data_IF_855538062705
#
_entry.id   IF_855538062705
#
_cell.length_a   1.000
_cell.length_b   1.000
_cell.length_c   1.000
_cell.angle_alpha   90.00
_cell.angle_beta   90.00
_cell.angle_gamma   90.00
#
_symmetry.space_group_name_H-M   'P 1'
#
loop_
_entity.id
_entity.type
_entity.pdbx_description
1 polymer ?
#
# COMPACT_ATOMS: atom_id res chain seq x y z
N UNK A 1 -2.29 -18.16 2.52
CA UNK A 1 -2.13 -16.82 3.39
C UNK A 1 -2.00 -15.71 2.56
N UNK A 2 -2.09 -14.64 2.81
CA UNK A 2 -2.71 -13.27 2.07
C UNK A 2 -1.50 -13.18 1.09
N UNK A 3 -0.37 -13.48 1.38
CA UNK A 3 0.52 -13.59 0.34
C UNK A 3 -0.11 -14.22 -0.96
N UNK A 4 -0.12 -15.67 -0.65
CA UNK A 4 -0.45 -16.23 -1.59
C UNK A 4 -1.88 -15.68 -2.52
N UNK A 5 -2.85 -15.10 -1.37
CA UNK A 5 -4.05 -14.97 -2.56
C UNK A 5 -3.22 -13.62 -3.48
N UNK A 6 -2.45 -12.71 -2.94
CA UNK A 6 -2.13 -11.58 -4.38
C UNK A 6 -1.39 -11.95 -4.96
N UNK A 7 -0.49 -12.84 -5.14
CA UNK A 7 -0.03 -13.92 -6.39
C UNK A 7 -0.84 -14.29 -7.13
N UNK A 8 -1.54 -15.06 -6.67
CA UNK A 8 -2.45 -15.89 -7.21
C UNK A 8 -4.16 -14.41 -7.81
N UNK A 9 -4.11 -13.47 -7.43
CA UNK A 9 -4.89 -12.53 -8.19
C UNK A 9 -4.12 -12.13 -9.31
N UNK A 10 -3.04 -11.46 -8.85
CA UNK A 10 -1.98 -11.17 -9.58
C UNK A 10 -1.83 -11.81 -11.10
N UNK A 11 -1.79 -13.20 -10.83
CA UNK A 11 -1.23 -13.83 -12.03
C UNK A 11 -2.78 -14.10 -12.42
N UNK A 12 -3.98 -14.33 -11.94
CA UNK A 12 -5.16 -14.46 -13.09
C UNK A 12 -5.67 -12.65 -13.64
N UNK A 13 -5.45 -11.42 -13.19
CA UNK A 13 -5.21 -10.43 -13.52
C UNK A 13 -4.20 -10.44 -14.75
N UNK A 14 -3.08 -10.65 -14.59
CA UNK A 14 -1.99 -10.59 -16.10
C UNK A 14 -2.75 -11.78 -17.03
N UNK A 15 -3.36 -13.04 -16.89
CA UNK A 15 -4.26 -13.93 -18.13
C UNK A 15 -5.09 -13.26 -18.99
N UNK A 16 -5.70 -12.37 -17.93
CA UNK A 16 -7.50 -11.77 -18.15
C UNK A 16 -6.71 -11.01 -19.61
N UNK A 17 -5.38 -10.45 -18.81
CA UNK A 17 -5.51 -8.95 -19.97
C UNK A 17 -4.64 -9.18 -21.15
N UNK A 18 -4.41 -10.41 -21.35
CA UNK A 18 -3.54 -11.30 -22.73
C UNK A 18 -4.70 -11.04 -24.27
N UNK A 19 -5.93 -11.05 -24.00
CA UNK A 19 -6.63 -10.48 -25.33
C UNK A 19 -6.93 -9.17 -25.51
N UNK A 20 -6.40 -8.01 -24.74
CA UNK A 20 -7.09 -6.75 -24.52
C UNK A 20 -5.87 -5.50 -24.59
N UNK A 21 -4.78 -5.97 -25.32
CA UNK A 21 -3.45 -5.44 -25.26
C UNK A 21 -3.34 -4.36 -24.02
N UNK A 22 -3.91 -4.15 -22.75
CA UNK A 22 -4.15 -3.13 -22.23
C UNK A 22 -2.77 -3.52 -20.86
N UNK A 23 -1.82 -2.52 -20.16
CA UNK A 23 -0.73 -2.39 -19.51
C UNK A 23 -1.47 -1.74 -18.64
N UNK A 24 -2.36 -2.20 -17.16
CA UNK A 24 -2.98 -1.96 -16.71
C UNK A 24 -2.36 -2.11 -14.97
N UNK A 25 -2.54 -1.60 -13.88
CA UNK A 25 -1.98 -1.98 -12.49
C UNK A 25 -2.98 -1.25 -11.52
N UNK A 26 -2.43 -1.62 -9.92
CA UNK A 26 -3.35 -1.13 -9.20
C UNK A 26 -2.82 -1.25 -7.88
N UNK A 27 -2.63 -0.51 -7.14
CA UNK A 27 -2.39 -0.39 -5.43
C UNK A 27 -3.06 -1.33 -4.88
N UNK A 28 -2.90 -1.78 -3.67
CA UNK A 28 -4.03 -2.35 -2.72
C UNK A 28 -3.41 -2.27 -1.35
N UNK A 29 -4.35 -2.01 -0.38
CA UNK A 29 -4.14 -2.45 1.07
C UNK A 29 -5.66 -2.65 1.87
N UNK A 30 -5.66 -3.81 2.32
CA UNK A 30 -6.32 -4.69 2.63
C UNK A 30 -6.26 -4.84 4.26
N UNK A 31 -7.57 -4.86 4.75
CA UNK A 31 -7.54 -5.32 6.16
C UNK A 31 -8.91 -6.04 6.19
N UNK A 32 -8.43 -7.56 7.40
CA UNK A 32 -8.87 -8.67 7.93
C UNK A 32 -9.13 -8.89 9.20
N UNK A 33 -10.06 -8.69 9.75
CA UNK A 33 -10.20 -8.98 11.15
C UNK A 33 -10.80 -9.91 11.28
N UNK A 34 -10.08 -10.54 11.67
CA UNK A 34 -10.62 -12.12 12.60
C UNK A 34 -10.31 -12.51 13.81
N UNK A 35 -11.35 -12.51 14.72
CA UNK A 35 -11.80 -12.46 16.03
C UNK A 35 -11.18 -11.19 16.84
N UNK A 36 -10.16 -11.04 17.23
CA UNK A 36 -9.25 -9.72 17.82
C UNK A 36 -7.94 -9.39 17.11
N UNK A 37 -7.61 -9.91 15.84
CA UNK A 37 -6.72 -9.76 15.36
C UNK A 37 -7.21 -8.97 13.81
N UNK A 38 -6.78 -7.80 13.73
CA UNK A 38 -6.28 -7.42 12.75
C UNK A 38 -5.13 -7.37 11.72
N UNK A 39 -5.49 -8.12 10.58
CA UNK A 39 -4.23 -8.08 9.77
C UNK A 39 -3.74 -7.30 8.00
N UNK A 40 -3.49 -6.18 8.56
CA UNK A 40 -3.48 -5.42 7.18
C UNK A 40 -2.20 -6.02 6.38
N UNK A 41 -2.42 -5.65 4.95
CA UNK A 41 -1.77 -6.49 3.24
C UNK A 41 -1.53 -5.28 2.72
N UNK A 42 -0.58 -5.04 2.35
CA UNK A 42 -0.28 -3.48 1.02
C UNK A 42 0.35 -4.14 0.25
N UNK A 43 0.20 -3.81 -0.96
CA UNK A 43 1.13 -3.52 -1.95
C UNK A 43 0.89 -2.27 -2.76
N UNK A 44 2.02 -1.10 -3.18
CA UNK A 44 1.98 -0.02 -3.90
C UNK A 44 1.99 1.31 -2.14
N UNK A 45 1.40 2.31 -2.97
CA UNK A 45 1.24 3.47 -1.91
C UNK A 45 0.00 3.78 -1.45
N UNK A 46 -0.97 3.03 -1.60
CA UNK A 46 -2.18 3.58 -0.27
C UNK A 46 -1.64 2.93 0.96
N UNK A 47 -2.30 3.66 1.83
CA UNK A 47 -1.74 3.54 3.40
C UNK A 47 -3.03 3.19 3.94
N UNK A 48 -2.95 2.38 5.26
CA UNK A 48 -3.50 1.79 6.19
C UNK A 48 -3.15 3.05 7.46
N UNK A 49 -3.51 2.83 8.33
CA UNK A 49 -3.32 4.22 9.12
C UNK A 49 -4.73 4.20 10.48
N UNK A 50 -4.33 2.96 11.94
CA UNK A 50 -5.41 3.30 13.09
C UNK A 50 -4.85 3.97 13.82
N UNK A 51 -6.30 4.81 14.48
CA UNK A 51 -6.04 5.64 15.20
C UNK A 51 -6.15 4.40 17.07
N UNK A 52 -5.27 4.42 17.58
CA UNK A 52 -4.96 3.93 18.96
C UNK A 52 -4.62 4.95 20.25
N UNK A 53 -5.53 5.09 20.97
CA UNK A 53 -6.05 6.10 22.41
C UNK A 53 -5.76 7.76 21.66
N UNK A 54 -5.89 7.72 20.59
CA UNK A 54 -6.19 9.60 19.70
C UNK A 54 -4.86 9.75 19.31
N UNK A 55 -4.03 8.68 18.79
CA UNK A 55 -3.13 8.94 17.96
C UNK A 55 -2.90 8.13 16.81
N UNK A 56 -2.16 8.51 15.74
CA UNK A 56 -2.13 8.06 14.71
C UNK A 56 -1.39 6.94 14.73
N UNK A 57 -1.21 5.96 13.94
CA UNK A 57 -0.25 4.63 13.68
C UNK A 57 -0.27 4.22 12.25
N UNK A 58 0.44 4.43 11.96
CA UNK A 58 1.37 3.61 10.27
C UNK A 58 1.09 1.84 10.59
N UNK A 59 0.04 1.55 9.99
CA UNK A 59 0.06 -0.22 9.79
C UNK A 59 0.20 -0.59 8.46
N UNK A 60 0.80 -0.08 7.62
CA UNK A 60 1.55 -0.18 6.39
C UNK A 60 2.05 0.37 5.79
N UNK A 61 3.43 0.02 5.40
CA UNK A 61 4.58 1.12 4.29
C UNK A 61 4.16 1.11 2.64
N UNK A 62 4.34 2.50 2.59
CA UNK A 62 4.44 2.79 1.40
C UNK A 62 5.60 1.82 0.73
N UNK A 63 4.79 1.72 -0.80
CA UNK A 63 6.06 1.42 -1.75
C UNK A 63 6.90 2.03 -2.57
N UNK A 64 7.27 3.07 -2.54
CA UNK A 64 8.11 3.76 -3.25
C UNK A 64 9.48 3.32 -3.78
N UNK A 65 9.69 3.91 -5.14
CA UNK A 65 11.13 2.94 -5.68
C UNK A 65 12.25 3.88 -5.08
N UNK A 66 12.28 5.15 -4.05
CA UNK A 66 13.57 5.34 -3.64
C UNK A 66 13.57 4.80 -1.97
N UNK A 67 12.97 3.66 -1.72
CA UNK A 67 13.24 3.17 -0.70
C UNK A 67 14.26 2.32 -0.57
N UNK A 68 15.04 2.17 -0.02
CA UNK A 68 16.73 1.39 0.03
C UNK A 68 16.54 -0.40 -0.28
N UNK A 69 15.69 -0.66 0.33
CA UNK A 69 15.13 -2.22 0.29
C UNK A 69 14.24 -2.39 -1.28
N UNK A 70 13.74 -0.98 -1.37
CA UNK A 70 12.80 -1.61 -2.55
C UNK A 70 14.12 -1.46 -4.05
N UNK A 71 14.54 -0.34 -4.16
CA UNK A 71 15.56 0.12 -5.19
C UNK A 71 16.35 -1.08 -5.36
N UNK A 72 17.05 -1.74 -3.97
CA UNK A 72 17.83 -2.98 -3.89
C UNK A 72 17.25 -3.68 -5.00
N UNK A 73 16.14 -4.39 -4.41
CA UNK A 73 15.20 -5.64 -4.93
C UNK A 73 15.09 -5.26 -6.50
N UNK A 74 14.90 -3.96 -7.01
CA UNK A 74 14.71 -3.62 -8.22
C UNK A 74 15.67 -3.63 -9.38
N UNK A 75 17.00 -3.23 -8.57
CA UNK A 75 18.15 -3.15 -9.50
C UNK A 75 19.07 -4.71 -9.55
N UNK A 76 18.98 -4.98 -8.38
CA UNK A 76 19.11 -6.88 -7.86
C UNK A 76 18.05 -7.94 -9.57
N UNK A 77 17.16 -7.16 -9.40
CA UNK A 77 16.52 -8.00 -10.69
C UNK A 77 16.72 -7.54 -11.88
N UNK A 78 17.37 -6.56 -12.23
CA UNK A 78 18.05 -5.71 -13.17
C UNK A 78 17.59 -4.60 -13.65
N UNK A 79 16.71 -4.52 -12.85
CA UNK A 79 15.77 -3.02 -12.98
C UNK A 79 16.43 -1.84 -13.24
N UNK A 80 15.83 -0.83 -13.28
CA UNK A 80 16.58 0.54 -12.71
C UNK A 80 15.57 1.85 -11.84
N UNK A 81 15.86 2.35 -11.09
CA UNK A 81 15.17 3.84 -10.56
C UNK A 81 16.13 4.80 -11.00
N UNK A 82 14.77 5.80 -11.66
CA UNK A 82 15.01 7.52 -12.11
C UNK A 82 14.15 8.11 -11.56
N UNK A 83 14.50 9.09 -11.29
CA UNK A 83 14.16 10.24 -11.35
C UNK A 83 13.53 10.92 -11.93
N UNK A 84 12.31 11.54 -12.08
CA UNK A 84 11.22 11.98 -13.07
C UNK A 84 10.10 12.86 -12.54
N UNK A 85 10.32 13.62 -12.08
CA UNK A 85 9.57 14.38 -10.79
C UNK A 85 8.99 13.39 -10.02
N UNK A 86 9.11 12.81 -9.91
CA UNK A 86 9.63 11.42 -8.50
C UNK A 86 10.34 10.38 -9.06
N UNK A 87 10.46 9.87 -8.13
CA UNK A 87 11.17 8.06 -8.72
C UNK A 87 10.61 7.29 -9.20
N UNK A 88 10.68 7.00 -10.25
CA UNK A 88 10.07 5.90 -10.91
C UNK A 88 11.23 4.32 -11.29
N UNK A 89 10.07 3.62 -11.46
CA UNK A 89 10.98 2.01 -11.60
C UNK A 89 10.98 1.80 -13.27
N UNK A 90 11.94 1.95 -13.93
CA UNK A 90 12.16 1.91 -15.32
C UNK A 90 12.00 2.91 -15.89
N UNK A 91 11.61 4.58 -15.24
CA UNK A 91 11.11 5.60 -15.62
C UNK A 91 9.46 5.88 -15.63
N UNK A 92 9.06 4.78 -16.00
CA UNK A 92 7.27 4.76 -15.52
C UNK A 92 6.45 5.19 -14.45
N UNK A 93 6.65 3.92 -13.75
CA UNK A 93 5.92 3.91 -12.51
C UNK A 93 6.36 4.20 -11.09
N UNK A 94 5.73 5.20 -10.11
CA UNK A 94 5.86 5.77 -9.39
C UNK A 94 5.96 4.73 -8.25
N UNK A 95 5.46 3.49 -8.42
CA UNK A 95 4.92 2.56 -7.09
C UNK A 95 6.29 1.81 -7.50
N UNK A 96 7.02 0.69 -6.44
CA UNK A 96 7.88 -0.29 -6.40
C UNK A 96 6.78 -1.74 -6.24
N UNK A 97 5.33 -1.93 -6.18
CA UNK A 97 4.92 -3.12 -5.93
C UNK A 97 3.64 -2.40 -6.51
N UNK A 98 2.76 -3.88 -7.05
CA UNK A 98 1.26 -3.61 -7.59
C UNK A 98 0.76 -4.41 -8.30
N UNK A 99 -0.30 -4.68 -8.81
CA UNK A 99 -1.00 -6.04 -9.20
C UNK A 99 -0.76 -5.54 -10.65
N UNK A 100 -0.86 -6.44 -11.39
CA UNK A 100 -0.97 -5.92 -13.76
C UNK A 100 0.82 -5.41 -13.60
N UNK A 101 0.64 -4.48 -14.42
CA UNK A 101 1.82 -4.11 -14.75
C UNK A 101 3.00 -4.92 -15.40
N UNK A 102 2.08 -5.60 -16.13
CA UNK A 102 2.50 -6.27 -17.07
C UNK A 102 4.17 -6.43 -17.67
N UNK A 103 4.68 -4.83 -18.18
CA UNK A 103 5.71 -4.81 -18.97
C UNK A 103 6.57 -4.56 -17.99
N UNK A 104 6.46 -4.11 -16.66
CA UNK A 104 7.33 -3.99 -15.23
C UNK A 104 7.35 -5.61 -14.66
N UNK A 105 6.21 -6.08 -14.79
CA UNK A 105 6.37 -6.97 -14.05
C UNK A 105 8.01 -7.84 -13.45
N UNK A 106 8.73 -8.27 -14.00
CA UNK A 106 10.11 -8.43 -13.36
C UNK A 106 10.14 -7.46 -11.97
N UNK A 107 10.12 -6.09 -12.09
CA UNK A 107 10.77 -5.48 -10.91
C UNK A 107 9.64 -4.72 -10.19
N UNK A 108 8.41 -4.75 -10.86
CA UNK A 108 6.81 -4.51 -10.18
C UNK A 108 6.34 -5.76 -9.16
N UNK A 109 6.52 -5.87 -8.15
CA UNK A 109 5.86 -7.27 -7.56
C UNK A 109 4.78 -7.59 -6.89
N UNK A 110 3.54 -8.24 -7.02
CA UNK A 110 2.29 -8.28 -5.99
C UNK A 110 2.45 -9.10 -4.49
N UNK A 111 3.54 -8.81 -4.43
CA UNK A 111 3.96 -9.44 -3.18
C UNK A 111 3.68 -8.55 -1.71
N UNK A 112 2.73 -8.95 -1.01
CA UNK A 112 2.55 -7.98 0.06
C UNK A 112 3.13 -8.24 1.24
N UNK A 113 3.43 -6.41 2.12
CA UNK A 113 3.91 -6.59 3.16
C UNK A 113 2.76 -6.36 4.11
N UNK A 114 2.75 -7.33 5.16
CA UNK A 114 1.42 -7.76 5.90
C UNK A 114 1.81 -7.30 7.37
N UNK A 115 1.53 -6.53 8.11
CA UNK A 115 1.39 -6.63 9.72
C UNK A 115 -0.36 -6.90 10.17
N UNK A 116 0.38 -7.28 11.61
CA UNK A 116 -0.79 -7.84 12.73
C UNK A 116 -1.11 -7.16 13.95
N UNK A 117 -1.91 -6.55 13.90
CA UNK A 117 -2.54 -5.74 15.19
C UNK A 117 -3.02 -6.47 15.86
N UNK A 118 -3.08 -6.29 17.23
CA UNK A 118 -4.28 -6.63 18.51
C UNK A 118 -5.05 -5.56 18.72
N UNK A 119 -6.68 -6.03 18.15
CA UNK A 119 -7.59 -5.30 18.89
C UNK A 119 -7.96 -5.59 20.14
N UNK A 120 -8.04 -3.82 20.89
CA UNK A 120 -8.36 -3.74 22.68
C UNK A 120 -9.10 -2.53 22.24
N UNK A 121 -9.63 -2.42 23.28
CA UNK A 121 -10.31 -1.19 23.40
C UNK A 121 -9.97 0.48 23.41
N UNK A 122 -8.56 0.19 23.15
CA UNK A 122 -7.88 1.51 22.56
C UNK A 122 -7.64 1.65 20.96
N UNK A 123 -8.27 0.63 20.31
CA UNK A 123 -7.90 0.88 18.47
C UNK A 123 -9.39 1.45 18.65
N UNK A 124 -9.69 2.49 18.16
CA UNK A 124 -10.91 3.39 17.93
C UNK A 124 -11.39 3.44 16.33
N UNK A 125 -10.26 3.38 15.46
CA UNK A 125 -10.73 3.46 14.09
C UNK A 125 -9.58 3.14 13.16
N UNK A 126 -9.61 2.19 11.61
CA UNK A 126 -8.87 1.97 10.62
C UNK A 126 -9.18 2.91 9.93
N UNK A 127 -8.19 3.45 9.10
CA UNK A 127 -8.30 4.43 7.59
C UNK A 127 -7.78 3.87 7.29
N UNK A 128 -8.16 3.39 5.78
CA UNK A 128 -7.61 2.85 4.47
C UNK A 128 -7.79 3.91 3.43
N UNK A 129 -6.91 4.07 3.09
CA UNK A 129 -6.67 5.29 1.12
C UNK A 129 -5.69 5.44 1.16
N UNK A 130 -5.91 6.03 -0.29
CA UNK A 130 -4.82 6.07 -1.49
C UNK A 130 -3.92 7.31 -1.28
N UNK A 131 -2.90 7.56 -1.93
CA UNK A 131 -2.09 8.47 -1.97
C UNK A 131 -2.64 9.72 -1.77
N UNK A 132 -4.14 9.96 -2.88
CA UNK A 132 -5.13 11.26 -3.11
C UNK A 132 -5.18 11.81 -1.90
N UNK A 133 -5.20 11.34 -0.71
CA UNK A 133 -5.29 11.38 0.09
C UNK A 133 -4.03 11.86 1.30
N UNK A 134 -3.21 10.89 1.58
CA UNK A 134 -1.72 11.33 2.25
C UNK A 134 -0.85 11.81 1.75
N UNK A 135 -1.12 12.11 0.31
CA UNK A 135 0.08 13.65 -0.19
C UNK A 135 -0.05 14.47 0.53
N UNK A 136 -1.57 15.29 0.82
CA UNK A 136 -1.76 16.55 1.58
C UNK A 136 -2.04 16.31 2.58
N UNK A 137 -2.30 14.88 3.83
CA UNK A 137 -2.54 14.91 4.82
C UNK A 137 -1.52 14.15 5.46
N UNK A 138 -0.60 14.44 6.79
CA UNK A 138 0.54 13.76 7.77
C UNK A 138 -0.68 12.62 8.44
N UNK A 139 0.03 11.81 8.74
CA UNK A 139 -0.91 10.75 9.91
C UNK A 139 -1.27 11.63 11.18
N UNK A 140 -0.51 12.38 11.51
CA UNK A 140 -0.58 13.31 12.80
C UNK A 140 -1.78 14.53 12.95
N UNK A 141 -2.37 15.32 11.74
CA UNK A 141 -3.10 15.88 11.45
C UNK A 141 -4.49 15.77 11.98
N UNK A 142 -4.53 14.50 12.12
CA UNK A 142 -5.87 14.07 13.25
C UNK A 142 -6.08 14.13 14.25
N UNK A 143 -5.43 15.07 15.31
CA UNK A 143 -6.19 16.02 16.26
C UNK A 143 -7.28 15.98 16.47
N UNK A 144 -8.03 15.03 17.29
CA UNK A 144 -9.58 15.71 18.18
C UNK A 144 -9.69 17.16 17.99
N UNK A 145 -9.25 17.79 17.10
CA UNK A 145 -10.12 19.42 16.85
C UNK A 145 -11.69 19.34 16.56
N UNK A 146 -12.34 18.39 16.12
CA UNK A 146 -13.12 18.15 15.32
C UNK A 146 -14.57 17.30 16.17
N UNK A 147 -14.24 16.33 17.30
CA UNK A 147 -15.48 15.52 18.06
C UNK A 147 -15.99 16.25 19.05
N UNK A 148 -15.33 17.39 19.82
CA UNK A 148 -16.23 18.07 20.92
C UNK A 148 -17.32 19.10 20.51
N UNK A 149 -18.04 18.79 19.33
CA UNK A 149 -19.34 19.60 19.21
C UNK A 149 -19.65 20.18 20.81
N UNK A 150 -19.39 21.39 21.27
CA UNK A 150 -19.65 22.22 23.01
C UNK A 150 -21.57 22.13 22.38
N UNK A 151 -22.04 21.67 23.20
CA UNK A 151 -23.95 21.85 23.35
C UNK A 151 -23.77 23.34 23.78
N UNK A 152 -24.70 24.38 22.89
CA UNK A 152 -25.30 25.60 23.38
C UNK A 152 -26.38 24.37 24.02
#
# INVERSE_FOLDING_TARGET
>A
MPADAYNHTDSEFLKSENNQNRDAGSTASTAILVGDRLLVANVGDSRAVICRGGNAFAVSRDHKPDQSDERQRIEDAGGFVMWAGTWRVGGVLAVSRAFGDRLLKQYVVADPEIQEEKIDSSLEFLILASDGLWDVVTNEVWESSHLTGTPE
#
